data_IF_658526832025
#
_entry.id   IF_658526832025
#
_cell.length_a   1.000
_cell.length_b   1.000
_cell.length_c   1.000
_cell.angle_alpha   90.00
_cell.angle_beta   90.00
_cell.angle_gamma   90.00
#
_symmetry.space_group_name_H-M   'P 1'
#
loop_
_entity.id
_entity.type
_entity.pdbx_description
1 polymer ?
#
# COMPACT_ATOMS: atom_id res chain seq x y z
N UNK A 1 5.93 18.81 15.28
CA UNK A 1 4.64 18.95 15.92
C UNK A 1 4.76 18.89 17.34
N UNK A 2 5.06 17.44 18.03
CA UNK A 2 5.51 17.86 19.59
C UNK A 2 6.57 18.60 20.30
N UNK A 3 7.52 18.94 19.41
CA UNK A 3 8.85 19.71 20.29
C UNK A 3 8.43 21.10 19.76
N UNK A 4 7.72 21.83 18.43
CA UNK A 4 7.73 22.85 18.10
C UNK A 4 6.28 23.35 17.83
N UNK A 5 5.45 22.73 17.50
CA UNK A 5 4.22 23.20 17.05
C UNK A 5 3.39 23.10 18.28
N UNK A 6 3.06 22.19 19.46
CA UNK A 6 2.18 22.51 20.76
C UNK A 6 2.78 23.19 21.31
N UNK A 7 4.39 23.59 21.43
CA UNK A 7 5.33 24.47 22.62
C UNK A 7 4.82 26.08 22.01
N UNK A 8 4.82 26.07 20.71
CA UNK A 8 4.36 27.36 19.88
C UNK A 8 2.58 27.80 20.27
N UNK A 9 2.00 26.83 19.97
CA UNK A 9 0.76 27.28 20.48
C UNK A 9 0.58 27.48 22.22
N UNK A 10 0.80 27.10 23.18
CA UNK A 10 0.93 27.34 24.31
C UNK A 10 1.69 28.51 24.53
N UNK A 11 2.44 28.74 23.68
CA UNK A 11 3.20 30.35 24.24
C UNK A 11 2.35 31.45 23.44
N UNK A 12 1.88 31.36 21.95
CA UNK A 12 1.86 32.51 21.01
C UNK A 12 0.24 32.54 20.83
N UNK A 13 -0.32 31.22 21.01
CA UNK A 13 -1.99 31.21 20.64
C UNK A 13 -2.40 30.80 19.37
N UNK A 14 -1.20 31.78 18.57
CA UNK A 14 -1.58 31.70 17.05
C UNK A 14 -0.41 30.57 16.43
N UNK A 15 -1.12 29.29 15.76
CA UNK A 15 -0.21 28.60 14.88
C UNK A 15 -1.00 28.04 13.14
N UNK A 16 0.24 27.67 12.55
CA UNK A 16 -0.93 28.04 11.04
C UNK A 16 -1.64 26.77 11.19
N UNK A 17 -3.06 26.87 10.72
CA UNK A 17 -3.38 25.50 9.70
C UNK A 17 -2.99 24.12 9.74
N UNK A 18 -2.95 23.00 10.23
CA UNK A 18 -2.58 21.73 9.73
C UNK A 18 -3.88 20.95 8.74
N UNK A 19 -3.40 20.77 7.88
CA UNK A 19 -4.41 19.92 6.69
C UNK A 19 -3.38 18.53 6.22
N UNK A 20 -3.86 17.51 6.63
CA UNK A 20 -3.52 15.99 6.92
C UNK A 20 -4.75 15.08 5.58
N UNK A 21 -3.95 15.05 4.46
CA UNK A 21 -4.42 13.78 3.45
C UNK A 21 -4.33 12.49 3.57
N UNK A 22 -5.11 11.69 4.11
CA UNK A 22 -4.85 10.43 4.03
C UNK A 22 -6.01 9.25 3.26
N UNK A 23 -5.85 8.39 2.70
CA UNK A 23 -7.06 7.89 2.38
C UNK A 23 -7.53 6.99 3.75
N UNK A 24 -6.48 6.85 4.28
CA UNK A 24 -7.11 5.92 5.70
C UNK A 24 -6.19 6.66 7.05
N UNK A 25 -6.55 6.93 7.99
CA UNK A 25 -5.72 7.46 9.41
C UNK A 25 -5.05 6.35 9.84
N UNK A 26 -5.96 5.01 9.52
CA UNK A 26 -5.40 3.52 10.57
C UNK A 26 -4.27 2.72 10.15
N UNK A 27 -2.65 3.06 10.65
CA UNK A 27 -1.79 1.72 10.12
C UNK A 27 -1.77 0.59 11.02
N UNK A 28 -2.62 0.27 11.93
CA UNK A 28 -2.85 -0.89 12.52
C UNK A 28 -3.87 -1.65 13.28
N UNK A 29 -4.73 -1.88 12.48
CA UNK A 29 -6.08 -2.25 12.16
C UNK A 29 -6.74 -2.11 13.80
N UNK A 30 -6.26 -0.49 14.64
CA UNK A 30 -6.15 -0.49 16.19
C UNK A 30 -7.04 1.01 16.28
N UNK A 31 -8.61 0.62 16.03
CA UNK A 31 -9.19 2.25 16.23
C UNK A 31 -8.73 3.02 17.10
N UNK A 32 -8.14 3.02 18.05
CA UNK A 32 -7.73 3.54 19.19
C UNK A 32 -6.94 4.30 19.06
N UNK A 33 -5.86 4.24 17.86
CA UNK A 33 -4.82 4.74 17.52
C UNK A 33 -5.26 6.34 16.77
N UNK A 34 -6.80 6.75 16.20
CA UNK A 34 -7.21 7.50 15.67
C UNK A 34 -6.97 9.14 16.35
N UNK A 35 -7.04 8.69 17.71
CA UNK A 35 -7.19 9.74 19.03
C UNK A 35 -5.64 10.51 19.34
N UNK A 36 -4.24 9.56 19.12
CA UNK A 36 -3.06 9.60 19.08
C UNK A 36 -2.55 10.63 17.95
N UNK A 37 -3.70 10.13 16.43
CA UNK A 37 -2.96 10.92 15.32
C UNK A 37 -3.96 12.35 15.50
N UNK A 38 -4.65 12.73 15.86
CA UNK A 38 -5.57 13.96 16.32
C UNK A 38 -4.67 14.57 17.05
N UNK A 39 -4.81 14.23 18.47
CA UNK A 39 -3.45 14.84 19.49
C UNK A 39 -2.06 15.43 18.91
N UNK A 40 -1.60 14.47 18.00
CA UNK A 40 -0.21 14.56 17.76
C UNK A 40 -0.40 15.81 16.44
N UNK A 41 -1.25 15.39 15.67
CA UNK A 41 -1.76 16.28 14.30
C UNK A 41 -2.38 17.94 14.63
N UNK A 42 -2.79 17.86 16.04
CA UNK A 42 -3.67 19.30 16.44
C UNK A 42 -5.05 19.32 15.36
N UNK A 43 -5.16 18.60 15.02
CA UNK A 43 -6.21 18.35 13.79
C UNK A 43 -7.45 16.93 13.51
N UNK A 44 -8.40 17.46 13.43
CA UNK A 44 -9.92 16.85 13.67
C UNK A 44 -9.68 15.77 12.39
N UNK A 45 -9.91 14.02 12.29
CA UNK A 45 -9.91 13.41 11.69
C UNK A 45 -11.71 13.84 10.78
N UNK A 46 -11.57 14.55 9.48
CA UNK A 46 -12.95 14.36 8.80
C UNK A 46 -13.07 13.59 7.40
N UNK A 47 -14.33 12.55 7.26
CA UNK A 47 -14.59 12.42 5.97
C UNK A 47 -15.73 13.35 5.45
N UNK A 48 -15.82 13.55 3.69
CA UNK A 48 -16.67 13.93 3.29
C UNK A 48 -18.28 13.68 3.65
N UNK A 49 -18.86 14.98 3.87
CA UNK A 49 -20.62 14.34 4.18
C UNK A 49 -21.64 15.27 3.26
N UNK A 50 -21.70 16.20 3.15
CA UNK A 50 -22.96 17.26 2.52
C UNK A 50 -22.90 16.31 0.86
N UNK A 51 -21.73 16.08 0.05
CA UNK A 51 -21.93 15.43 -1.42
C UNK A 51 -21.74 14.05 -1.52
N UNK A 52 -22.26 13.42 -0.55
CA UNK A 52 -21.92 11.53 -0.81
C UNK A 52 -22.68 11.02 -1.49
N UNK A 53 -23.68 11.72 -1.57
CA UNK A 53 -24.84 11.24 -3.31
C UNK A 53 -23.65 11.28 -4.55
N UNK A 54 -23.29 12.75 -4.50
CA UNK A 54 -22.80 13.12 -5.97
C UNK A 54 -21.12 12.17 -6.22
N UNK A 55 -20.41 12.23 -4.87
CA UNK A 55 -19.49 11.28 -4.70
C UNK A 55 -19.38 9.82 -4.87
N UNK A 56 -20.93 9.25 -4.81
CA UNK A 56 -21.05 7.98 -5.18
C UNK A 56 -21.16 7.70 -6.57
N UNK A 57 -21.45 8.54 -7.14
CA UNK A 57 -21.58 8.34 -8.80
C UNK A 57 -20.70 8.48 -9.64
N UNK A 58 -19.07 9.47 -9.09
CA UNK A 58 -17.97 9.11 -9.57
C UNK A 58 -16.89 7.98 -9.05
N UNK A 59 -17.40 7.53 -7.86
CA UNK A 59 -16.45 6.65 -6.84
C UNK A 59 -17.17 4.61 -7.73
N UNK A 60 -16.68 4.17 -8.25
CA UNK A 60 -16.99 2.93 -8.22
C UNK A 60 -16.01 1.95 -7.47
N UNK A 61 -17.06 1.24 -6.81
CA UNK A 61 -16.60 -0.15 -5.74
C UNK A 61 -16.67 -0.99 -6.65
N UNK A 62 -15.20 -1.55 -5.88
CA UNK A 62 -15.37 -2.97 -6.87
C UNK A 62 -15.92 -4.11 -6.45
N UNK A 63 -16.32 -5.11 -6.87
CA UNK A 63 -16.77 -6.62 -6.61
C UNK A 63 -15.95 -6.98 -5.97
N UNK A 64 -15.59 -7.03 -4.58
CA UNK A 64 -14.95 -7.81 -3.57
C UNK A 64 -15.00 -9.38 -4.05
N UNK A 65 -14.28 -10.46 -4.57
CA UNK A 65 -14.15 -11.85 -4.89
C UNK A 65 -12.99 -12.53 -4.00
N UNK A 66 -13.57 -13.33 -3.15
CA UNK A 66 -12.38 -14.86 -2.63
C UNK A 66 -11.92 -15.55 -3.73
N UNK A 67 -10.65 -15.98 -4.33
CA UNK A 67 -9.86 -17.23 -4.64
C UNK A 67 -9.19 -17.94 -3.63
N UNK A 68 -10.21 -18.69 -3.96
CA UNK A 68 -9.73 -20.17 -2.76
C UNK A 68 -8.99 -21.04 -2.84
N UNK A 69 -7.85 -21.46 -2.24
CA UNK A 69 -7.00 -22.54 -2.77
C UNK A 69 -6.03 -23.65 -2.05
N UNK A 70 -5.86 -24.48 -2.26
CA UNK A 70 -5.82 -25.68 -1.20
C UNK A 70 -4.30 -25.58 -1.30
N UNK A 71 -3.64 -25.31 0.12
CA UNK A 71 -2.31 -25.19 0.05
C UNK A 71 -2.02 -26.53 -0.13
N UNK A 72 -0.64 -26.71 -0.78
CA UNK A 72 0.25 -27.67 -0.83
C UNK A 72 0.91 -28.30 0.10
N UNK A 73 0.11 -28.83 1.19
CA UNK A 73 1.49 -28.84 2.39
C UNK A 73 2.29 -30.19 1.73
N UNK A 74 3.47 -30.03 2.25
CA UNK A 74 5.23 -30.29 1.92
C UNK A 74 4.78 -31.70 2.70
N UNK A 75 3.78 -32.54 2.31
CA UNK A 75 4.03 -34.13 2.54
C UNK A 75 4.51 -34.69 1.43
N UNK A 76 6.15 -34.93 1.69
CA UNK A 76 6.99 -34.90 0.57
C UNK A 76 8.27 -34.60 0.52
N UNK A 77 8.93 -34.05 1.02
CA UNK A 77 10.25 -33.56 0.45
C UNK A 77 11.14 -34.33 -0.44
N UNK A 78 10.09 -34.98 -1.35
CA UNK A 78 10.63 -36.81 -1.90
C UNK A 78 10.65 -35.87 -3.86
N UNK A 79 9.85 -35.01 -3.51
CA UNK A 79 9.97 -33.95 -4.73
C UNK A 79 10.67 -32.60 -5.21
N UNK A 80 11.68 -32.38 -4.09
CA UNK A 80 12.00 -31.13 -4.26
C UNK A 80 13.15 -31.24 -5.52
N UNK A 81 13.05 -30.86 -6.38
CA UNK A 81 14.03 -30.96 -7.95
C UNK A 81 15.29 -30.96 -7.70
N UNK A 82 16.19 -31.76 -7.70
CA UNK A 82 17.75 -32.12 -7.90
C UNK A 82 18.27 -30.80 -7.96
N UNK A 83 18.27 -29.68 -8.46
CA UNK A 83 18.51 -28.52 -7.58
C UNK A 83 18.29 -27.67 -6.83
N UNK A 84 17.36 -27.97 -6.24
CA UNK A 84 16.87 -27.28 -4.91
C UNK A 84 17.62 -28.13 -3.75
N UNK A 85 18.29 -29.51 -4.11
CA UNK A 85 18.73 -30.38 -3.26
C UNK A 85 20.29 -29.61 -2.90
N UNK A 86 20.84 -30.03 -4.38
CA UNK A 86 22.52 -29.36 -4.71
C UNK A 86 22.64 -27.72 -4.10
N UNK A 87 21.43 -26.99 -4.51
CA UNK A 87 21.15 -25.45 -3.69
C UNK A 87 21.30 -25.85 -2.13
N UNK A 88 20.77 -27.06 -1.30
CA UNK A 88 20.92 -26.94 0.21
C UNK A 88 22.23 -27.29 0.42
N UNK A 89 22.77 -28.12 -0.05
CA UNK A 89 24.20 -28.96 -0.18
C UNK A 89 24.84 -27.77 -0.07
N UNK A 90 24.91 -26.85 -1.35
CA UNK A 90 25.86 -26.03 -1.24
C UNK A 90 25.78 -24.95 -0.12
N UNK A 91 24.23 -24.44 0.53
CA UNK A 91 24.35 -23.87 1.27
C UNK A 91 24.83 -24.12 3.22
N UNK A 92 25.14 -25.89 3.11
CA UNK A 92 25.05 -26.42 4.53
C UNK A 92 26.89 -26.47 4.62
N UNK A 93 27.28 -26.78 2.61
CA UNK A 93 29.24 -27.03 2.86
C UNK A 93 29.61 -25.31 3.17
N UNK A 94 28.96 -24.26 2.37
CA UNK A 94 29.28 -23.05 2.75
C UNK A 94 29.39 -22.72 4.15
N UNK A 95 28.43 -22.96 4.85
CA UNK A 95 28.20 -22.62 6.58
C UNK A 95 28.94 -23.54 7.53
N UNK A 96 29.24 -24.89 7.21
CA UNK A 96 30.43 -25.70 7.69
C UNK A 96 31.54 -25.37 7.56
N UNK A 97 32.00 -24.64 6.33
CA UNK A 97 33.41 -23.86 6.25
C UNK A 97 33.44 -22.41 7.15
N UNK A 98 32.79 -21.60 6.91
CA UNK A 98 32.71 -19.93 7.36
C UNK A 98 32.47 -20.05 9.02
N UNK A 99 31.60 -21.18 9.21
CA UNK A 99 30.99 -21.16 11.11
C UNK A 99 29.69 -20.53 10.78
N UNK A 100 28.75 -20.51 11.57
CA UNK A 100 27.31 -19.05 11.68
C UNK A 100 27.77 -18.01 11.46
N UNK A 101 27.25 -16.69 10.77
CA UNK A 101 27.27 -15.83 10.97
C UNK A 101 26.94 -15.26 12.35
N UNK A 102 27.25 -14.42 13.13
CA UNK A 102 27.61 -13.83 14.34
C UNK A 102 25.79 -13.03 14.85
N UNK A 103 25.50 -12.99 13.73
CA UNK A 103 24.65 -11.75 14.01
C UNK A 103 23.19 -12.41 14.36
N UNK A 104 22.63 -13.66 15.12
CA UNK A 104 21.64 -14.32 15.37
C UNK A 104 21.70 -15.13 17.33
N UNK A 105 23.10 -14.92 17.73
CA UNK A 105 23.25 -15.69 18.82
C UNK A 105 24.02 -14.50 20.07
N UNK A 106 22.73 -13.59 20.37
CA UNK A 106 23.25 -12.30 20.89
C UNK A 106 21.97 -11.27 21.25
N UNK A 107 20.95 -11.92 21.51
CA UNK A 107 19.80 -11.37 22.54
C UNK A 107 19.86 -12.69 23.76
N UNK A 108 20.39 -12.81 24.52
CA UNK A 108 20.75 -12.92 25.89
C UNK A 108 21.65 -12.30 26.66
N UNK A 109 22.56 -11.70 26.50
CA UNK A 109 23.23 -10.95 27.67
C UNK A 109 23.70 -9.45 27.64
N UNK A 110 23.42 -8.39 28.76
CA UNK A 110 23.53 -7.66 29.24
C UNK A 110 23.77 -6.55 28.46
N UNK A 111 23.31 -5.30 28.99
CA UNK A 111 23.69 -4.29 28.58
C UNK A 111 24.82 -3.59 28.82
N UNK A 112 25.93 -3.03 27.79
CA UNK A 112 26.81 -3.14 26.86
C UNK A 112 26.89 -2.29 25.97
N UNK A 113 27.54 -0.74 25.60
CA UNK A 113 27.63 -0.27 24.42
C UNK A 113 28.88 -1.30 23.48
N UNK A 114 28.67 -1.78 22.48
CA UNK A 114 29.57 -2.30 21.84
C UNK A 114 29.57 -1.64 20.75
N UNK A 115 30.06 -0.78 19.95
CA UNK A 115 30.28 -0.17 18.47
C UNK A 115 29.90 -0.78 17.62
N UNK A 116 29.87 0.05 16.23
CA UNK A 116 29.22 -0.65 14.87
C UNK A 116 29.86 -1.58 14.28
N UNK A 117 30.15 -2.72 13.56
CA UNK A 117 30.89 -3.95 13.30
C UNK A 117 31.67 -3.29 12.11
N UNK A 118 32.97 -3.28 12.22
CA UNK A 118 33.66 -3.28 10.86
C UNK A 118 33.62 -4.64 10.17
N UNK A 119 33.72 -4.35 8.77
CA UNK A 119 34.46 -4.52 7.82
C UNK A 119 33.77 -6.58 8.27
N UNK A 120 32.82 -6.55 7.06
CA UNK A 120 32.48 -8.22 7.03
C UNK A 120 33.61 -8.62 5.80
N UNK A 121 34.00 -9.52 6.42
CA UNK A 121 35.04 -10.45 5.71
C UNK A 121 34.05 -11.28 4.54
N UNK A 122 34.23 -10.99 2.91
CA UNK A 122 33.65 -11.84 1.67
C UNK A 122 33.23 -13.28 1.85
N UNK A 123 33.82 -13.86 2.67
CA UNK A 123 33.50 -15.58 2.63
C UNK A 123 31.77 -15.45 3.46
N UNK A 124 32.01 -14.77 4.83
CA UNK A 124 30.96 -14.88 5.52
C UNK A 124 29.36 -13.98 4.95
N UNK A 125 30.20 -12.98 3.91
CA UNK A 125 28.90 -12.08 2.94
C UNK A 125 28.23 -13.26 1.66
N UNK A 126 29.06 -14.51 1.19
CA UNK A 126 29.05 -15.51 0.35
C UNK A 126 27.97 -16.36 0.87
N UNK A 127 28.11 -16.66 2.00
CA UNK A 127 27.63 -17.55 2.80
C UNK A 127 26.31 -17.18 3.19
N UNK A 128 25.96 -15.88 3.54
CA UNK A 128 24.86 -14.96 3.88
C UNK A 128 23.75 -14.76 2.26
N UNK A 129 24.53 -14.59 1.17
CA UNK A 129 24.03 -14.53 0.30
C UNK A 129 23.42 -15.42 -0.34
N UNK A 130 24.09 -17.03 -0.66
CA UNK A 130 23.70 -18.37 -0.66
C UNK A 130 22.19 -18.18 -0.01
N UNK A 131 22.67 -18.34 1.33
CA UNK A 131 21.37 -18.45 2.34
C UNK A 131 20.06 -17.67 1.97
N UNK A 132 19.86 -16.54 1.64
CA UNK A 132 19.30 -15.64 1.52
C UNK A 132 18.14 -16.29 0.12
N UNK A 133 19.41 -16.49 -0.84
CA UNK A 133 18.68 -17.30 -2.18
C UNK A 133 18.28 -18.61 -2.26
N UNK A 134 18.71 -19.40 -1.29
CA UNK A 134 17.94 -20.91 -0.81
C UNK A 134 16.68 -19.98 -0.16
N UNK A 135 16.55 -19.11 0.76
CA UNK A 135 14.98 -18.88 1.38
C UNK A 135 14.37 -18.24 -0.15
N UNK A 136 14.81 -17.49 -1.07
CA UNK A 136 13.65 -16.58 -1.81
C UNK A 136 13.50 -18.03 -2.38
N UNK A 137 14.13 -19.04 -2.96
CA UNK A 137 13.80 -20.50 -3.84
C UNK A 137 12.92 -21.24 -3.06
N UNK A 138 13.04 -21.76 -2.10
CA UNK A 138 11.98 -21.82 -0.96
C UNK A 138 10.69 -21.35 -1.32
N UNK A 139 10.71 -20.20 -1.19
CA UNK A 139 8.78 -19.11 -1.18
C UNK A 139 8.62 -19.43 -2.81
N UNK A 140 9.73 -19.23 -3.48
CA UNK A 140 8.90 -19.57 -5.08
C UNK A 140 9.10 -20.97 -5.47
N UNK A 141 9.55 -21.52 -4.57
CA UNK A 141 8.93 -23.21 -4.39
C UNK A 141 7.62 -23.74 -4.35
N UNK A 142 7.43 -22.91 -2.59
CA UNK A 142 6.41 -22.56 -1.93
C UNK A 142 4.69 -22.16 -3.03
N UNK A 143 5.09 -20.81 -3.20
CA UNK A 143 4.26 -20.33 -3.47
C UNK A 143 3.71 -20.78 -5.65
N UNK A 144 4.43 -21.19 -6.20
CA UNK A 144 4.73 -20.81 -7.17
C UNK A 144 4.59 -22.34 -8.13
N UNK A 145 5.36 -22.74 -7.40
CA UNK A 145 5.16 -24.77 -7.56
C UNK A 145 6.70 -24.91 -7.75
N UNK A 146 7.13 -26.61 -7.66
CA UNK A 146 8.30 -26.88 -7.95
C UNK A 146 9.19 -26.64 -9.62
N UNK A 147 8.10 -26.67 -10.68
CA UNK A 147 8.89 -26.46 -12.10
C UNK A 147 9.22 -25.02 -11.70
N UNK A 148 8.78 -24.10 -11.18
CA UNK A 148 8.80 -22.84 -11.12
C UNK A 148 10.35 -22.52 -10.25
N UNK A 149 10.49 -22.92 -9.27
CA UNK A 149 11.89 -23.06 -8.45
C UNK A 149 12.84 -23.87 -9.25
N UNK A 150 12.51 -24.98 -9.89
CA UNK A 150 13.44 -25.48 -10.95
C UNK A 150 13.74 -24.95 -12.00
N UNK A 151 13.37 -23.94 -12.54
CA UNK A 151 13.49 -22.70 -13.36
C UNK A 151 14.15 -21.69 -12.66
N UNK A 152 13.96 -21.22 -11.50
CA UNK A 152 14.81 -19.70 -10.83
C UNK A 152 15.72 -19.84 -10.37
N UNK A 153 16.14 -21.09 -10.26
CA UNK A 153 17.41 -21.25 -9.68
C UNK A 153 18.76 -21.01 -11.07
N UNK A 154 18.21 -22.34 -11.69
CA UNK A 154 19.28 -21.89 -13.13
C UNK A 154 19.27 -20.65 -13.73
N UNK A 155 18.34 -20.19 -13.60
CA UNK A 155 18.06 -18.74 -14.52
C UNK A 155 18.61 -17.64 -13.34
N UNK A 156 18.81 -17.51 -12.52
CA UNK A 156 19.66 -16.51 -10.99
C UNK A 156 20.92 -17.01 -11.67
N UNK A 157 21.40 -18.46 -11.71
CA UNK A 157 23.00 -18.70 -12.04
C UNK A 157 23.72 -18.19 -13.32
N UNK A 158 22.40 -18.58 -14.34
CA UNK A 158 23.04 -17.78 -15.76
C UNK A 158 22.86 -15.86 -15.62
N UNK A 159 21.84 -15.53 -15.05
CA UNK A 159 21.82 -14.08 -15.15
C UNK A 159 23.19 -13.82 -14.12
N UNK A 160 23.68 -14.15 -13.24
CA UNK A 160 25.15 -13.91 -12.34
C UNK A 160 26.05 -14.35 -13.82
N UNK A 161 26.25 -15.67 -13.99
CA UNK A 161 27.21 -15.63 -15.23
C UNK A 161 27.71 -14.45 -15.93
N UNK A 162 26.32 -14.25 -16.90
CA UNK A 162 26.07 -13.24 -17.96
C UNK A 162 26.43 -11.52 -16.98
N UNK A 163 26.22 -11.06 -15.67
CA UNK A 163 27.11 -10.20 -15.25
C UNK A 163 28.54 -10.84 -14.77
N UNK A 164 29.14 -11.74 -14.14
CA UNK A 164 30.28 -11.61 -14.16
C UNK A 164 31.22 -11.52 -15.57
N UNK A 165 30.65 -11.89 -16.68
CA UNK A 165 31.07 -11.61 -18.03
C UNK A 165 31.04 -10.40 -18.54
N UNK A 166 30.18 -9.79 -18.65
CA UNK A 166 30.05 -8.46 -18.19
C UNK A 166 30.98 -7.44 -17.33
N UNK A 167 31.19 -7.40 -16.01
CA UNK A 167 32.09 -7.20 -15.71
C UNK A 167 33.78 -6.97 -16.03
N UNK A 168 33.84 -8.46 -16.27
CA UNK A 168 35.30 -8.48 -16.74
C UNK A 168 35.37 -7.89 -18.08
N UNK A 169 34.65 -7.14 -18.62
CA UNK A 169 34.80 -6.57 -19.94
C UNK A 169 34.49 -5.21 -19.42
N UNK A 170 34.21 -4.62 -18.67
CA UNK A 170 34.36 -3.46 -17.99
C UNK A 170 35.63 -3.07 -17.14
N UNK A 171 36.78 -3.73 -17.32
CA UNK A 171 37.62 -3.30 -16.50
C UNK A 171 38.21 -2.46 -16.13
N UNK A 172 37.78 -1.11 -16.36
CA UNK A 172 38.68 -0.18 -15.33
C UNK A 172 38.29 0.56 -13.74
N UNK A 173 37.36 -0.43 -13.44
CA UNK A 173 37.24 0.12 -12.20
C UNK A 173 36.60 -1.50 -11.35
N UNK A 174 37.23 -2.65 -10.74
CA UNK A 174 36.66 -3.92 -10.05
C UNK A 174 36.70 -3.09 -8.37
N UNK A 175 34.97 -3.23 -8.46
CA UNK A 175 34.46 -3.52 -7.20
C UNK A 175 34.00 -4.45 -6.62
N UNK A 176 34.22 -4.26 -4.78
CA UNK A 176 33.96 -5.38 -4.17
C UNK A 176 32.81 -6.68 -4.75
N UNK A 177 31.71 -5.89 -5.07
CA UNK A 177 30.20 -6.00 -5.60
C UNK A 177 31.10 -7.13 -6.87
N UNK A 178 31.75 -6.82 -7.29
CA UNK A 178 31.86 -7.61 -9.17
C UNK A 178 32.95 -9.03 -8.61
N UNK A 179 33.81 -9.11 -7.46
CA UNK A 179 34.29 -10.23 -6.78
C UNK A 179 33.46 -11.15 -6.37
N UNK A 180 32.37 -11.23 -5.71
CA UNK A 180 31.22 -11.32 -4.75
C UNK A 180 30.63 -12.16 -6.09
N UNK A 181 30.18 -11.57 -7.32
CA UNK A 181 29.75 -12.12 -8.19
C UNK A 181 30.63 -13.12 -9.08
N UNK A 182 32.21 -12.94 -8.67
CA UNK A 182 32.61 -14.01 -9.20
C UNK A 182 32.68 -15.23 -8.68
N UNK A 183 32.65 -15.19 -7.36
CA UNK A 183 32.63 -16.25 -6.19
C UNK A 183 31.49 -16.82 -6.52
N UNK A 184 30.27 -16.39 -6.62
CA UNK A 184 29.02 -16.95 -6.54
C UNK A 184 28.84 -17.90 -8.15
N UNK A 185 29.40 -16.95 -8.75
CA UNK A 185 29.58 -17.70 -10.16
C UNK A 185 30.43 -19.40 -9.78
N UNK A 186 31.69 -19.14 -9.65
CA UNK A 186 32.52 -20.25 -9.20
C UNK A 186 31.63 -21.08 -8.36
N UNK A 187 31.37 -20.88 -7.26
CA UNK A 187 30.42 -21.82 -6.39
C UNK A 187 28.94 -22.72 -7.03
N UNK A 188 28.50 -21.62 -7.78
CA UNK A 188 27.34 -22.57 -8.76
C UNK A 188 27.71 -23.70 -9.45
N UNK A 189 29.34 -23.42 -10.31
CA UNK A 189 29.76 -23.73 -11.68
C UNK A 189 30.34 -25.22 -11.40
N UNK A 190 31.43 -25.16 -9.83
CA UNK A 190 31.35 -26.32 -9.09
C UNK A 190 30.00 -27.36 -9.01
N UNK A 191 29.23 -26.93 -8.42
CA UNK A 191 28.13 -27.69 -7.93
C UNK A 191 27.32 -28.50 -9.66
N UNK A 192 27.46 -27.77 -10.77
CA UNK A 192 27.00 -28.76 -12.15
C UNK A 192 25.34 -27.42 -12.27
N UNK A 193 25.32 -26.36 -11.49
CA UNK A 193 23.88 -25.86 -11.75
C UNK A 193 24.16 -25.13 -13.31
N UNK A 194 23.74 -25.75 -14.45
CA UNK A 194 24.17 -25.72 -15.71
C UNK A 194 22.75 -25.15 -16.35
N UNK A 195 22.41 -24.42 -17.53
CA UNK A 195 21.82 -23.77 -18.07
C UNK A 195 20.22 -24.12 -17.55
N UNK A 196 19.16 -22.96 -17.81
CA UNK A 196 17.91 -22.77 -17.44
C UNK A 196 17.13 -24.00 -17.93
N UNK A 197 16.30 -24.46 -17.66
CA UNK A 197 15.05 -25.25 -18.21
C UNK A 197 14.33 -24.53 -19.29
N UNK A 198 13.95 -24.83 -20.54
CA UNK A 198 13.59 -24.32 -21.41
C UNK A 198 11.97 -23.81 -20.73
N UNK A 199 11.56 -22.73 -20.95
CA UNK A 199 10.54 -21.74 -20.53
C UNK A 199 8.93 -22.88 -20.62
N UNK A 200 8.94 -23.76 -21.69
CA UNK A 200 7.76 -24.62 -21.55
C UNK A 200 8.24 -25.69 -20.43
N UNK A 201 9.02 -25.66 -19.57
CA UNK A 201 8.69 -26.55 -18.69
C UNK A 201 8.16 -25.70 -17.46
N UNK A 202 7.77 -24.72 -17.56
CA UNK A 202 6.91 -24.03 -16.04
C UNK A 202 5.34 -24.30 -16.69
N UNK A 203 4.84 -24.87 -17.60
CA UNK A 203 3.51 -25.58 -17.86
C UNK A 203 2.85 -26.54 -17.32
N UNK A 204 4.05 -27.60 -16.51
CA UNK A 204 3.69 -28.61 -15.75
C UNK A 204 4.16 -27.96 -13.83
N UNK A 205 3.30 -28.70 -13.25
CA UNK A 205 3.93 -29.29 -11.98
C UNK A 205 3.69 -27.35 -10.84
N UNK A 206 2.83 -26.85 -11.89
CA UNK A 206 2.70 -25.41 -10.97
C UNK A 206 1.64 -25.88 -9.72
N UNK A 207 2.00 -24.43 -8.70
CA UNK A 207 1.00 -24.47 -7.54
C UNK A 207 -0.56 -24.53 -7.63
N UNK A 208 -1.00 -24.99 -7.25
CA UNK A 208 -2.57 -25.17 -7.35
C UNK A 208 -3.00 -23.72 -6.92
N UNK A 209 -2.34 -22.93 -6.44
CA UNK A 209 -2.56 -21.04 -6.38
C UNK A 209 -2.47 -20.87 -7.73
N UNK A 210 -0.99 -20.79 -8.27
CA UNK A 210 -0.73 -20.33 -9.79
C UNK A 210 -1.94 -21.26 -10.40
N UNK A 211 -2.71 -22.61 -10.50
CA UNK A 211 -3.53 -22.86 -11.44
C UNK A 211 -4.92 -22.30 -11.22
N UNK A 212 -5.38 -21.85 -10.12
CA UNK A 212 -6.27 -20.67 -9.69
C UNK A 212 -6.65 -19.90 -10.45
N UNK A 213 -5.16 -18.84 -10.00
CA UNK A 213 -4.96 -17.54 -10.81
C UNK A 213 -5.11 -17.69 -12.37
N UNK A 214 -4.27 -18.89 -12.94
CA UNK A 214 -4.83 -19.41 -14.24
C UNK A 214 -5.97 -19.38 -15.27
N UNK A 215 -6.76 -20.25 -13.71
CA UNK A 215 -8.16 -20.42 -14.49
C UNK A 215 -8.91 -18.91 -14.23
N UNK A 216 -8.83 -18.17 -13.47
CA UNK A 216 -9.15 -17.24 -13.49
C UNK A 216 -9.14 -16.01 -13.99
N UNK A 217 -7.54 -15.91 -14.13
CA UNK A 217 -7.41 -15.31 -15.73
C UNK A 217 -7.67 -15.60 -16.86
N UNK A 218 -8.42 -16.68 -17.13
CA UNK A 218 -9.20 -16.96 -18.86
C UNK A 218 -9.89 -16.96 -18.61
N UNK A 219 -10.88 -16.85 -17.51
CA UNK A 219 -12.26 -16.56 -17.97
C UNK A 219 -12.20 -14.75 -17.95
N UNK A 220 -11.31 -14.62 -18.22
CA UNK A 220 -11.57 -12.37 -18.39
C UNK A 220 -11.40 -12.26 -19.68
N UNK A 221 -12.37 -11.25 -20.22
CA UNK A 221 -12.24 -10.41 -21.74
C UNK A 221 -10.94 -9.46 -21.52
N UNK A 222 -10.32 -10.09 -22.95
CA UNK A 222 -9.39 -9.20 -23.00
C UNK A 222 -9.22 -7.58 -23.54
N UNK A 223 -10.28 -7.54 -24.42
CA UNK A 223 -11.02 -6.41 -25.37
C UNK A 223 -10.36 -4.84 -24.61
N UNK A 224 -10.85 -4.83 -22.87
CA UNK A 224 -10.67 -3.31 -22.04
C UNK A 224 -10.06 -4.06 -20.55
N UNK A 225 -8.81 -4.98 -20.87
CA UNK A 225 -8.48 -6.08 -19.58
C UNK A 225 -6.63 -4.48 -19.32
N UNK A 226 -7.43 -3.92 -17.97
CA UNK A 226 -6.10 -3.14 -17.01
C UNK A 226 -5.89 -3.70 -15.80
N UNK A 227 -5.35 -5.07 -15.90
CA UNK A 227 -5.25 -6.01 -14.39
C UNK A 227 -3.39 -5.63 -13.76
N UNK A 228 -3.96 -5.53 -12.25
CA UNK A 228 -2.55 -5.42 -11.55
C UNK A 228 -2.77 -6.40 -10.31
N UNK A 229 -1.77 -7.40 -10.45
CA UNK A 229 -1.28 -8.52 -9.24
C UNK A 229 -0.48 -8.01 -8.50
N UNK A 230 -0.95 -8.15 -7.14
CA UNK A 230 -0.04 -7.70 -6.03
C UNK A 230 0.85 -9.08 -5.48
N UNK A 231 2.17 -8.90 -5.35
CA UNK A 231 2.63 -10.63 -4.78
C UNK A 231 3.94 -9.86 -3.82
N UNK A 232 4.22 -10.70 -2.87
CA UNK A 232 5.58 -10.65 -1.93
C UNK A 232 6.45 -10.18 -1.82
N UNK A 233 6.85 -10.89 -2.77
CA UNK A 233 8.74 -10.87 -3.04
C UNK A 233 8.62 -10.65 -4.36
N UNK A 234 10.14 -9.63 -5.07
CA UNK A 234 10.57 -9.77 -6.31
C UNK A 234 10.82 -10.82 -7.37
N UNK A 235 11.27 -12.01 -6.54
CA UNK A 235 11.78 -13.49 -7.08
C UNK A 235 10.53 -14.00 -7.52
N UNK A 236 9.29 -13.67 -6.80
CA UNK A 236 7.92 -13.91 -7.20
C UNK A 236 7.44 -13.20 -8.96
N UNK A 237 7.59 -11.93 -8.51
CA UNK A 237 7.20 -11.02 -9.67
C UNK A 237 7.72 -11.63 -11.04
N UNK A 238 9.36 -11.71 -11.27
CA UNK A 238 10.49 -12.33 -12.28
C UNK A 238 9.47 -13.74 -12.87
N UNK A 239 9.44 -14.54 -11.72
CA UNK A 239 9.12 -16.01 -12.34
C UNK A 239 7.86 -16.47 -12.90
N UNK A 240 6.86 -15.50 -11.83
CA UNK A 240 5.28 -15.64 -12.20
C UNK A 240 4.85 -14.67 -13.59
N UNK A 241 5.43 -13.76 -13.86
CA UNK A 241 5.19 -12.89 -15.27
C UNK A 241 5.89 -14.32 -15.99
N UNK A 242 6.97 -14.56 -16.02
CA UNK A 242 7.24 -15.38 -16.80
C UNK A 242 6.62 -16.83 -17.55
N UNK A 243 5.80 -17.22 -16.03
CA UNK A 243 5.00 -18.49 -16.56
C UNK A 243 3.49 -17.82 -16.99
N UNK A 244 2.77 -16.56 -16.67
CA UNK A 244 1.66 -16.04 -17.67
C UNK A 244 2.22 -15.44 -18.85
N UNK A 245 3.32 -15.34 -19.21
CA UNK A 245 3.50 -14.59 -20.53
C UNK A 245 3.56 -16.23 -21.58
N UNK A 246 4.14 -17.20 -20.92
CA UNK A 246 4.52 -18.78 -21.74
C UNK A 246 3.58 -19.57 -21.71
N UNK A 247 2.69 -19.29 -20.59
CA UNK A 247 1.29 -20.97 -20.67
C UNK A 247 0.30 -20.59 -21.79
N UNK A 248 -0.01 -21.50 -22.36
CA UNK A 248 -0.95 -21.47 -23.10
C UNK A 248 -2.02 -20.68 -23.40
N UNK A 249 -2.91 -20.63 -22.00
CA UNK A 249 -4.30 -20.00 -21.52
C UNK A 249 -3.95 -18.39 -21.20
N UNK A 250 -2.84 -18.03 -20.90
CA UNK A 250 -3.00 -16.71 -20.72
C UNK A 250 -1.88 -15.54 -22.20
N UNK A 251 -1.35 -16.35 -22.32
CA UNK A 251 -0.02 -15.73 -23.62
C UNK A 251 -0.81 -14.72 -24.63
N UNK A 252 -1.59 -15.63 -25.26
CA UNK A 252 -2.13 -14.68 -26.49
C UNK A 252 -3.37 -13.76 -26.02
N UNK A 253 -3.26 -13.89 -24.57
CA UNK A 253 -4.39 -13.11 -23.63
C UNK A 253 -4.38 -11.79 -23.41
N UNK A 254 -2.70 -11.61 -22.47
CA UNK A 254 -2.34 -10.53 -21.62
C UNK A 254 -0.44 -10.37 -21.73
N UNK A 255 -0.86 -9.28 -22.43
CA UNK A 255 0.48 -8.63 -22.14
C UNK A 255 1.10 -8.15 -21.15
N UNK A 256 1.63 -8.94 -20.36
CA UNK A 256 2.48 -9.41 -19.20
C UNK A 256 3.56 -8.35 -18.91
N UNK A 257 3.59 -7.18 -17.73
CA UNK A 257 4.91 -5.85 -17.17
C UNK A 257 5.07 -6.89 -15.77
N UNK A 258 6.44 -6.22 -15.43
CA UNK A 258 6.44 -6.64 -13.36
C UNK A 258 6.85 -5.23 -13.40
N UNK A 259 6.17 -4.62 -12.20
CA UNK A 259 7.02 -3.78 -11.62
C UNK A 259 7.49 -4.07 -10.16
N UNK A 260 8.52 -3.06 -9.99
CA UNK A 260 9.14 -3.28 -8.29
C UNK A 260 9.73 -2.13 -7.87
N UNK A 261 9.64 -1.75 -6.95
CA UNK A 261 10.25 -0.29 -6.13
C UNK A 261 11.71 -0.62 -6.08
N UNK A 262 12.47 0.49 -6.59
CA UNK A 262 13.78 0.99 -6.28
C UNK A 262 14.02 1.15 -4.73
N UNK A 263 14.70 0.37 -4.02
CA UNK A 263 15.01 0.19 -2.50
C UNK A 263 16.33 0.94 -2.79
N UNK A 264 16.31 2.47 -2.30
CA UNK A 264 18.01 3.33 -2.04
C UNK A 264 18.24 2.85 -0.76
N UNK A 265 18.59 1.56 -0.45
CA UNK A 265 19.30 1.52 0.79
C UNK A 265 20.47 1.12 0.70
N UNK A 266 21.37 1.84 0.89
CA UNK A 266 23.15 1.94 0.54
C UNK A 266 23.40 0.28 1.17
N UNK A 267 23.32 -0.02 2.05
CA UNK A 267 23.33 -1.20 3.21
C UNK A 267 23.09 -2.56 2.76
N UNK A 268 21.54 -2.65 1.78
CA UNK A 268 21.04 -3.67 1.32
C UNK A 268 21.09 -4.28 0.44
N UNK A 269 21.93 -3.80 -0.59
CA UNK A 269 22.32 -4.52 -1.67
C UNK A 269 22.89 -5.81 -2.08
N UNK A 270 21.82 -6.31 -1.74
CA UNK A 270 22.00 -7.75 -2.67
C UNK A 270 22.33 -8.33 -3.76
N UNK A 271 23.30 -8.42 -4.31
CA UNK A 271 23.65 -8.86 -5.74
C UNK A 271 22.39 -9.30 -6.86
N UNK A 272 21.81 -10.39 -6.32
CA UNK A 272 20.68 -10.96 -6.65
C UNK A 272 19.74 -10.41 -6.75
N UNK A 273 19.09 -9.26 -5.41
CA UNK A 273 18.45 -8.35 -5.80
C UNK A 273 18.17 -7.22 -7.10
N UNK A 274 19.07 -6.52 -7.13
CA UNK A 274 19.59 -5.90 -8.29
C UNK A 274 19.50 -6.22 -9.68
N UNK A 275 19.30 -7.89 -9.67
CA UNK A 275 19.58 -8.63 -10.58
C UNK A 275 18.52 -8.58 -11.99
N UNK A 276 17.13 -8.50 -10.67
CA UNK A 276 15.96 -8.62 -11.47
C UNK A 276 15.22 -7.39 -11.65
N UNK A 277 15.80 -6.63 -11.27
CA UNK A 277 15.20 -4.86 -11.26
C UNK A 277 15.58 -3.97 -12.46
N UNK A 278 16.80 -4.86 -13.10
CA UNK A 278 17.28 -3.88 -14.15
C UNK A 278 16.25 -3.91 -16.17
N UNK A 279 15.60 -4.90 -16.21
CA UNK A 279 15.36 -5.15 -17.33
C UNK A 279 13.55 -4.42 -17.10
N UNK A 280 13.35 -4.56 -16.18
CA UNK A 280 11.49 -4.01 -15.49
C UNK A 280 11.23 -2.57 -15.52
N UNK A 281 11.72 -1.63 -15.54
CA UNK A 281 11.53 -0.45 -14.79
C UNK A 281 11.63 0.82 -15.40
N UNK A 282 11.94 1.13 -16.55
CA UNK A 282 11.70 2.51 -16.68
C UNK A 282 10.74 3.07 -17.58
N UNK A 283 9.88 2.01 -18.14
CA UNK A 283 8.78 2.01 -19.02
C UNK A 283 7.58 1.85 -18.80
N UNK A 284 7.33 0.62 -17.44
CA UNK A 284 6.34 -0.57 -17.49
C UNK A 284 4.94 0.80 -16.95
N UNK A 285 4.85 1.46 -16.23
CA UNK A 285 3.84 2.29 -15.58
C UNK A 285 3.97 3.21 -16.98
N UNK A 286 4.12 4.18 -17.63
CA UNK A 286 4.13 4.82 -18.58
C UNK A 286 3.30 3.96 -19.84
N UNK A 287 3.91 2.57 -20.19
CA UNK A 287 2.74 1.79 -21.17
C UNK A 287 1.92 1.44 -20.35
N UNK A 288 1.80 1.30 -19.42
CA UNK A 288 0.73 0.47 -19.04
C UNK A 288 -0.30 1.33 -18.92
N UNK A 289 -0.40 2.68 -18.50
CA UNK A 289 -1.34 3.98 -18.85
C UNK A 289 -1.64 3.91 -20.19
N UNK A 290 -0.69 3.62 -21.31
CA UNK A 290 -0.59 3.69 -22.55
C UNK A 290 -1.46 2.94 -23.29
N UNK A 291 -2.11 1.92 -22.02
CA UNK A 291 -2.36 0.31 -22.78
C UNK A 291 -1.93 -0.34 -23.49
N UNK A 292 -0.27 -0.09 -23.75
CA UNK A 292 0.46 -1.23 -24.67
C UNK A 292 0.73 -2.48 -23.06
N UNK A 293 0.46 -3.14 -21.99
CA UNK A 293 0.68 -3.84 -21.12
C UNK A 293 -0.70 -3.99 -20.57
N UNK A 294 -1.48 -4.95 -20.44
CA UNK A 294 -2.70 -5.45 -19.75
C UNK A 294 -2.95 -5.95 -18.55
N UNK A 295 -1.29 -6.94 -18.31
CA UNK A 295 -1.26 -7.31 -17.03
C UNK A 295 0.14 -6.55 -16.36
N UNK A 296 0.04 -6.01 -15.19
CA UNK A 296 1.10 -5.62 -14.31
C UNK A 296 1.07 -6.54 -13.19
N UNK A 297 2.54 -6.86 -12.26
CA UNK A 297 2.85 -7.94 -11.18
C UNK A 297 3.65 -7.08 -10.43
N UNK A 298 3.51 -6.83 -9.80
CA UNK A 298 3.47 -6.02 -8.58
C UNK A 298 4.26 -6.14 -7.00
N UNK A 299 5.11 -5.95 -6.29
CA UNK A 299 5.23 -5.92 -5.23
C UNK A 299 4.10 -4.42 -4.37
N UNK A 300 4.48 -4.24 -2.99
CA UNK A 300 4.39 -3.45 -2.18
C UNK A 300 4.38 -2.08 -2.74
N UNK A 301 5.47 -2.12 -3.24
CA UNK A 301 5.76 -0.61 -3.41
C UNK A 301 4.66 0.24 -4.93
N UNK A 302 4.05 -0.66 -5.31
CA UNK A 302 2.73 -0.21 -5.84
C UNK A 302 1.57 0.17 -5.49
N UNK A 303 1.56 0.19 -3.85
CA UNK A 303 0.49 0.78 -3.16
C UNK A 303 0.01 2.28 -3.00
N UNK A 304 1.58 2.75 -2.90
CA UNK A 304 1.45 4.06 -2.03
C UNK A 304 2.64 4.80 -3.43
N UNK A 305 1.69 6.16 -3.28
CA UNK A 305 2.79 7.13 -4.29
C UNK A 305 3.15 6.83 -5.96
N UNK A 306 3.10 6.36 -6.06
CA UNK A 306 2.74 6.22 -7.67
C UNK A 306 1.45 5.95 -8.46
N UNK A 307 1.26 7.21 -9.17
CA UNK A 307 0.44 7.02 -10.19
C UNK A 307 0.54 5.95 -11.28
N UNK A 308 -0.53 4.99 -11.10
CA UNK A 308 -0.97 3.93 -12.33
C UNK A 308 -2.40 4.03 -12.59
N UNK A 309 -2.81 3.47 -13.93
CA UNK A 309 -3.54 3.86 -14.58
C UNK A 309 -4.98 3.00 -13.67
N UNK A 310 -6.31 3.32 -13.99
CA UNK A 310 -7.11 2.84 -13.29
C UNK A 310 -7.49 1.64 -13.79
N UNK A 311 -7.09 0.41 -13.06
CA UNK A 311 -7.51 -1.07 -13.17
C UNK A 311 -9.27 -1.39 -13.10
N UNK A 312 -9.17 -2.29 -13.74
CA UNK A 312 -10.72 -3.35 -13.78
C UNK A 312 -10.60 -4.25 -12.78
N UNK A 313 -9.28 -4.93 -12.55
CA UNK A 313 -8.84 -6.05 -11.83
C UNK A 313 -7.62 -5.65 -10.99
N UNK A 314 -7.90 -6.10 -9.68
CA UNK A 314 -6.53 -5.66 -9.05
C UNK A 314 -6.50 -7.29 -8.26
N UNK A 315 -5.51 -8.19 -8.20
CA UNK A 315 -5.88 -9.48 -7.75
C UNK A 315 -4.46 -9.45 -6.54
N UNK A 316 -4.59 -10.11 -5.28
CA UNK A 316 -4.16 -9.99 -4.36
C UNK A 316 -3.59 -11.14 -4.17
N UNK A 317 -2.26 -11.31 -4.53
CA UNK A 317 -1.80 -12.82 -4.56
C UNK A 317 -1.24 -13.88 -3.20
N UNK A 318 -1.25 -12.53 -2.61
CA UNK A 318 -1.31 -12.66 -0.50
C UNK A 318 -2.23 -11.43 -0.11
N UNK A 319 -2.78 -12.05 0.77
CA UNK A 319 -3.95 -11.36 1.84
C UNK A 319 -2.80 -10.10 2.26
N UNK A 320 -3.72 -8.85 1.88
CA UNK A 320 -3.08 -7.65 2.57
C UNK A 320 -2.19 -7.48 3.73
N UNK A 321 -1.59 -7.34 4.27
CA UNK A 321 -0.72 -7.01 5.83
C UNK A 321 -1.80 -6.52 6.45
N UNK A 322 -2.14 -5.77 6.01
CA UNK A 322 -2.87 -3.88 7.01
C UNK A 322 -4.39 -4.06 6.28
N UNK A 323 -5.38 -3.15 7.12
CA UNK A 323 -6.43 -2.50 6.59
C UNK A 323 -6.14 -1.59 5.71
N UNK A 324 -4.83 -0.63 5.71
CA UNK A 324 -4.31 0.44 5.12
C UNK A 324 -3.86 -0.42 3.68
N UNK A 325 -3.35 -1.48 3.10
CA UNK A 325 -2.90 -2.03 2.47
C UNK A 325 -3.97 -2.96 1.73
N UNK A 326 -4.96 -3.01 2.10
CA UNK A 326 -6.17 -3.89 1.84
C UNK A 326 -7.32 -2.46 0.86
N UNK A 327 -7.37 -1.28 1.74
CA UNK A 327 -8.08 -0.11 0.90
C UNK A 327 -7.01 0.59 -0.37
N UNK A 328 -5.99 0.81 -0.09
CA UNK A 328 -5.11 1.36 -0.99
C UNK A 328 -5.15 0.28 -2.09
N UNK A 329 -4.68 -1.12 -1.87
CA UNK A 329 -5.21 -1.52 -3.05
C UNK A 329 -6.49 -1.72 -4.10
N UNK A 330 -7.46 -2.13 -3.04
CA UNK A 330 -8.54 -1.84 -3.46
C UNK A 330 -9.01 -0.66 -4.22
N UNK A 331 -8.37 0.20 -3.67
CA UNK A 331 -8.35 1.70 -4.46
C UNK A 331 -7.97 1.83 -5.96
N UNK A 332 -7.44 0.74 -6.09
CA UNK A 332 -6.31 1.09 -7.64
C UNK A 332 -7.16 0.00 -8.94
N UNK A 333 -8.81 -0.49 -8.16
CA UNK A 333 -9.64 -1.03 -8.82
C UNK A 333 -11.15 -0.06 -9.19
N UNK A 334 -11.03 1.06 -9.61
CA UNK A 334 -11.92 2.21 -9.75
C UNK A 334 -12.72 2.32 -11.22
N UNK A 335 -12.22 1.26 -11.98
CA UNK A 335 -13.32 1.38 -13.37
C UNK A 335 -14.39 0.69 -13.01
N UNK A 336 -16.08 1.37 -13.70
CA UNK A 336 -16.94 0.47 -14.03
C UNK A 336 -17.24 -1.35 -13.88
N UNK A 337 -17.92 -1.97 -13.32
CA UNK A 337 -17.75 -2.78 -12.86
C UNK A 337 -16.56 -3.88 -12.71
N UNK A 338 -15.31 -2.94 -11.79
CA UNK A 338 -14.21 -3.34 -11.49
C UNK A 338 -14.40 -4.49 -10.36
N UNK A 339 -13.03 -5.68 -10.26
CA UNK A 339 -12.68 -6.78 -9.61
C UNK A 339 -11.81 -6.66 -8.49
N UNK A 340 -12.43 -6.96 -7.10
CA UNK A 340 -11.12 -6.99 -6.28
C UNK A 340 -10.99 -8.50 -5.47
N UNK A 341 -9.88 -9.06 -6.27
CA UNK A 341 -9.95 -10.44 -5.51
C UNK A 341 -8.61 -10.41 -4.88
N UNK A 342 -9.18 -11.38 -3.92
CA UNK A 342 -8.08 -11.49 -2.82
C UNK A 342 -8.11 -13.14 -2.76
N UNK A 343 -6.94 -13.30 -3.02
CA UNK A 343 -6.02 -15.25 -2.84
C UNK A 343 -6.26 -16.07 -1.48
N UNK A 344 -7.07 -16.76 -1.19
CA UNK A 344 -6.65 -16.99 0.65
C UNK A 344 -6.89 -18.68 0.43
N UNK A 345 -6.05 -19.33 1.29
CA UNK A 345 -5.88 -20.47 1.50
C UNK A 345 -6.96 -21.37 1.98
N UNK A 346 -7.74 -22.32 1.62
CA UNK A 346 -8.66 -22.82 1.95
C UNK A 346 -8.84 -23.34 3.66
N UNK A 347 -7.95 -23.12 4.03
CA UNK A 347 -7.85 -23.76 5.75
C UNK A 347 -7.29 -22.01 6.22
N UNK A 348 -7.32 -21.20 5.57
CA UNK A 348 -7.60 -19.73 6.23
C UNK A 348 -9.00 -19.17 6.60
N UNK A 349 -9.48 -19.22 7.81
CA UNK A 349 -10.88 -19.10 8.23
C UNK A 349 -11.67 -17.73 7.75
N UNK A 350 -12.50 -18.25 6.65
CA UNK A 350 -13.52 -16.97 6.30
C UNK A 350 -13.44 -15.50 7.11
N UNK A 351 -13.54 -15.58 8.69
CA UNK A 351 -13.12 -14.61 9.36
C UNK A 351 -12.25 -13.19 8.55
N UNK A 352 -11.43 -13.67 7.75
CA UNK A 352 -10.13 -12.54 7.44
C UNK A 352 -11.00 -11.61 6.75
N UNK A 353 -11.62 -11.72 5.59
CA UNK A 353 -12.10 -11.12 4.52
C UNK A 353 -13.55 -10.25 4.87
N UNK A 354 -14.02 -11.21 5.66
CA UNK A 354 -15.81 -10.11 6.47
C UNK A 354 -15.64 -9.15 7.38
N UNK A 355 -13.90 -9.53 8.29
CA UNK A 355 -13.39 -8.69 9.10
C UNK A 355 -12.76 -7.25 8.51
N UNK A 356 -12.08 -7.59 7.17
CA UNK A 356 -11.36 -6.23 6.57
C UNK A 356 -12.84 -5.26 6.40
N UNK A 357 -13.91 -5.62 5.78
CA UNK A 357 -14.90 -5.17 5.48
C UNK A 357 -15.35 -4.29 6.37
N UNK A 358 -15.82 -5.28 7.42
CA UNK A 358 -16.31 -4.52 8.76
C UNK A 358 -15.37 -3.93 9.94
N UNK A 359 -14.53 -3.72 9.83
CA UNK A 359 -13.45 -2.55 10.40
C UNK A 359 -13.61 -1.83 9.29
N UNK A 360 -13.10 -1.64 8.11
CA UNK A 360 -13.27 -0.25 7.34
C UNK A 360 -14.85 0.36 7.74
N UNK A 361 -15.85 -0.58 7.47
CA UNK A 361 -17.59 0.07 8.02
C UNK A 361 -17.35 0.87 9.34
N UNK A 362 -16.72 0.17 10.11
CA UNK A 362 -16.52 0.25 11.49
C UNK A 362 -15.55 1.80 11.76
N UNK A 363 -14.66 1.96 10.78
CA UNK A 363 -14.09 3.14 10.67
C UNK A 363 -14.73 4.11 9.81
N UNK A 364 -15.67 3.76 9.12
CA UNK A 364 -16.36 5.11 8.17
C UNK A 364 -17.42 5.83 9.31
N UNK A 365 -18.40 4.49 10.01
CA UNK A 365 -18.93 4.57 11.12
C UNK A 365 -18.14 6.08 12.15
N UNK A 366 -17.38 5.84 13.25
CA UNK A 366 -16.40 6.72 13.69
C UNK A 366 -16.10 7.70 13.53
N UNK A 367 -15.71 7.65 12.13
CA UNK A 367 -16.20 8.99 10.99
C UNK A 367 -17.32 9.86 10.91
N UNK A 368 -18.11 9.40 11.08
CA UNK A 368 -19.34 10.14 10.68
C UNK A 368 -20.31 10.19 12.03
N UNK A 369 -19.86 9.77 13.24
CA UNK A 369 -20.07 10.26 14.83
C UNK A 369 -20.45 11.11 15.18
N UNK A 370 -21.53 12.29 14.96
CA UNK A 370 -21.53 13.54 15.29
C UNK A 370 -21.44 13.85 16.87
N UNK A 371 -21.46 12.60 17.35
CA UNK A 371 -21.33 13.04 18.99
C UNK A 371 -19.90 13.20 19.20
N UNK A 372 -18.86 13.18 18.90
CA UNK A 372 -17.47 13.84 18.78
C UNK A 372 -17.47 15.47 18.85
N UNK A 373 -18.43 15.95 17.51
CA UNK A 373 -18.44 17.01 17.47
C UNK A 373 -19.84 18.01 18.43
N UNK A 374 -20.52 17.30 19.19
CA UNK A 374 -21.40 17.74 20.17
C UNK A 374 -21.23 17.53 21.16
N UNK A 375 -20.20 16.39 22.18
CA UNK A 375 -19.64 16.79 22.93
C UNK A 375 -18.32 17.98 23.62
N UNK A 376 -17.94 18.35 22.07
CA UNK A 376 -16.82 19.60 22.18
C UNK A 376 -17.62 20.90 22.14
N UNK A 377 -18.90 20.87 21.50
CA UNK A 377 -19.43 22.04 21.70
C UNK A 377 -20.44 22.24 22.77
N UNK A 378 -20.66 21.09 23.66
CA UNK A 378 -21.64 20.99 24.86
C UNK A 378 -20.79 21.42 25.78
N UNK A 379 -19.34 21.63 25.52
CA UNK A 379 -17.91 21.72 26.38
C UNK A 379 -18.34 23.30 26.67
N UNK A 380 -18.31 23.86 25.49
CA UNK A 380 -18.08 25.65 25.02
C UNK A 380 -18.96 26.19 25.88
N UNK A 381 -20.53 25.43 25.90
CA UNK A 381 -21.83 25.72 26.56
C UNK A 381 -22.26 26.33 27.60
N UNK A 382 -21.44 25.91 28.53
CA UNK A 382 -21.49 25.96 30.11
C UNK A 382 -21.54 27.38 30.65
N UNK A 383 -21.87 28.29 29.67
CA UNK A 383 -22.59 29.63 29.84
C UNK A 383 -23.45 30.20 29.58
N UNK A 384 -25.06 30.00 29.89
CA UNK A 384 -26.41 30.43 29.83
C UNK A 384 -26.14 31.59 29.68
N UNK A 385 -25.47 32.83 28.82
CA UNK A 385 -26.16 34.01 29.27
C UNK A 385 -27.25 33.97 29.00
N UNK A 386 -28.06 34.81 30.11
CA UNK A 386 -29.50 35.57 29.60
C UNK A 386 -29.56 36.80 28.61
N UNK A 387 -29.43 36.65 28.15
CA UNK A 387 -29.53 37.56 26.46
C UNK A 387 -30.95 38.03 26.62
N UNK A 388 -31.27 39.14 27.29
CA UNK A 388 -32.71 40.16 27.90
C UNK A 388 -32.67 41.04 26.49
N UNK A 389 -32.02 40.99 25.46
CA UNK A 389 -32.18 41.88 24.32
C UNK A 389 -33.62 41.83 23.48
N UNK A 390 -34.01 42.60 23.24
CA UNK A 390 -35.70 42.90 22.19
C UNK A 390 -35.13 43.68 21.57
N UNK A 391 -35.51 43.61 20.34
CA UNK A 391 -35.48 45.07 18.90
C UNK A 391 -37.23 44.96 18.90
N UNK A 392 -37.43 45.97 18.94
CA UNK A 392 -39.19 45.95 18.43
C UNK A 392 -39.21 47.26 17.64
N UNK A 393 -40.16 47.54 16.11
CA UNK A 393 -39.75 47.99 15.19
C UNK A 393 -41.57 48.49 15.40
N UNK A 394 -41.63 50.27 15.97
CA UNK A 394 -42.94 50.86 16.28
C UNK A 394 -43.92 50.79 14.36
N UNK A 395 -43.17 51.35 13.92
CA UNK A 395 -44.11 51.27 12.80
C UNK A 395 -44.85 49.66 12.01
N UNK A 396 -44.29 48.83 12.39
CA UNK A 396 -44.58 47.30 11.81
C UNK A 396 -45.19 46.30 13.20
N UNK A 397 -44.74 46.80 14.26
CA UNK A 397 -45.16 46.34 15.15
C UNK A 397 -44.95 45.26 15.64
N UNK A 398 -43.26 45.30 14.85
CA UNK A 398 -42.63 43.41 14.72
C UNK A 398 -41.63 43.70 15.93
N UNK A 399 -41.48 42.54 16.71
CA UNK A 399 -40.75 42.45 17.80
C UNK A 399 -39.59 40.96 17.52
N UNK A 400 -38.26 40.98 18.00
CA UNK A 400 -37.35 40.26 17.74
C UNK A 400 -36.64 40.00 19.03
N UNK A 401 -36.35 39.30 19.61
CA UNK A 401 -35.61 38.59 20.62
C UNK A 401 -34.76 37.55 20.24
N UNK A 402 -33.39 37.66 20.84
CA UNK A 402 -32.23 36.79 20.82
C UNK A 402 -32.65 35.46 20.61
N UNK A 403 -33.79 34.73 21.10
CA UNK A 403 -33.91 33.39 20.89
C UNK A 403 -34.56 33.38 19.74
N UNK A 404 -35.39 33.99 18.72
CA UNK A 404 -35.68 33.97 17.72
C UNK A 404 -34.93 34.68 16.48
N UNK A 405 -34.23 35.12 17.10
CA UNK A 405 -33.24 36.13 15.72
C UNK A 405 -32.79 35.23 15.22
N UNK A 406 -32.16 33.61 14.98
CA UNK A 406 -31.67 33.16 14.49
C UNK A 406 -32.24 32.42 13.12
N UNK A 407 -33.48 31.89 14.14
CA UNK A 407 -34.45 31.58 13.33
C UNK A 407 -35.01 32.54 12.14
N UNK A 408 -35.84 33.43 12.73
CA UNK A 408 -35.97 34.47 11.76
C UNK A 408 -34.75 34.48 10.63
N UNK A 409 -33.65 35.11 11.26
CA UNK A 409 -32.46 34.72 10.12
C UNK A 409 -32.45 34.18 8.99
N UNK A 410 -32.48 32.43 9.62
CA UNK A 410 -32.74 31.21 8.47
C UNK A 410 -33.54 31.38 7.52
N UNK A 411 -35.14 31.35 8.32
CA UNK A 411 -36.15 31.83 7.30
C UNK A 411 -35.85 33.31 6.21
N UNK A 412 -35.82 34.00 6.74
CA UNK A 412 -34.87 35.15 5.83
C UNK A 412 -34.67 34.28 4.50
N UNK A 413 -33.20 34.09 4.10
CA UNK A 413 -32.28 33.42 3.37
C UNK A 413 -33.16 32.30 3.10
N UNK A 414 -34.01 31.99 3.53
CA UNK A 414 -34.51 30.42 2.56
C UNK A 414 -35.89 30.79 2.37
N UNK A 415 -36.61 31.87 1.94
CA UNK A 415 -37.72 32.60 1.54
C UNK A 415 -36.87 32.88 -0.29
N UNK A 416 -36.09 33.67 -0.33
CA UNK A 416 -34.86 34.04 -0.81
C UNK A 416 -34.62 33.34 -2.38
N UNK A 417 -34.85 33.93 -3.67
CA UNK A 417 -35.23 33.29 -4.64
C UNK A 417 -33.63 32.61 -5.16
N UNK A 418 -33.76 31.05 -5.48
CA UNK A 418 -32.50 29.99 -5.62
C UNK A 418 -32.31 30.63 -6.34
N UNK A 419 -30.29 30.90 -7.15
CA UNK A 419 -29.98 30.76 -8.32
C UNK A 419 -29.31 29.44 -7.98
N UNK A 420 -28.97 29.19 -9.56
CA UNK A 420 -28.13 27.92 -9.89
C UNK A 420 -26.93 28.19 -9.08
N UNK A 421 -26.42 26.42 -8.36
CA UNK A 421 -25.51 27.04 -7.94
C UNK A 421 -24.74 27.60 -6.62
N UNK A 422 -25.88 28.64 -5.96
CA UNK A 422 -25.84 29.21 -4.70
C UNK A 422 -26.38 28.56 -3.20
N UNK A 423 -25.81 28.68 -2.62
CA UNK A 423 -25.80 28.08 -0.61
C UNK A 423 -26.74 29.33 -0.30
N UNK A 424 -28.11 29.14 0.31
CA UNK A 424 -28.68 30.07 0.35
C UNK A 424 -28.69 30.03 2.05
N UNK A 425 -27.56 29.54 2.86
CA UNK A 425 -27.63 29.36 3.82
C UNK A 425 -26.54 30.68 4.61
N UNK A 426 -27.30 31.40 5.29
CA UNK A 426 -25.95 32.36 6.36
C UNK A 426 -25.04 31.97 6.83
N UNK A 427 -23.72 32.22 6.69
CA UNK A 427 -22.40 31.99 6.94
C UNK A 427 -21.92 33.17 8.42
N UNK A 428 -21.01 32.52 9.49
CA UNK A 428 -20.81 32.99 10.53
C UNK A 428 -19.37 32.44 10.65
N UNK A 429 -19.06 33.88 11.10
CA UNK A 429 -17.12 33.93 11.32
C UNK A 429 -17.21 34.49 12.60
N UNK A 430 -16.59 34.04 13.75
CA UNK A 430 -16.29 34.45 15.06
C UNK A 430 -15.08 35.21 14.90
N UNK A 431 -14.64 36.39 15.56
CA UNK A 431 -13.33 37.25 15.89
C UNK A 431 -13.62 37.42 17.22
N UNK A 432 -12.31 36.54 17.73
CA UNK A 432 -12.04 37.05 19.50
C UNK A 432 -11.23 38.18 19.53
N UNK A 433 -11.38 39.27 20.23
CA UNK A 433 -10.69 40.51 20.52
C UNK A 433 -9.68 40.26 21.59
N UNK A 434 -8.63 40.81 22.31
CA UNK A 434 -7.65 40.77 23.22
C UNK A 434 -8.17 41.18 24.40
N UNK A 435 -9.33 41.63 24.15
CA UNK A 435 -10.32 42.30 25.97
C UNK A 435 -11.17 41.00 25.72
N UNK A 436 -11.47 40.29 25.22
CA UNK A 436 -12.50 38.98 25.63
C UNK A 436 -13.74 39.06 24.99
N UNK A 437 -14.02 40.05 24.20
CA UNK A 437 -15.27 40.78 23.36
C UNK A 437 -14.89 39.59 22.09
N UNK A 438 -16.03 38.63 21.70
CA UNK A 438 -16.53 38.10 20.51
C UNK A 438 -17.18 38.90 19.33
N UNK A 439 -16.61 39.27 18.11
CA UNK A 439 -17.44 39.45 17.47
C UNK A 439 -18.01 38.78 16.36
N UNK A 440 -18.85 38.81 15.90
CA UNK A 440 -19.92 37.65 15.00
C UNK A 440 -20.14 38.46 13.51
N UNK A 441 -19.40 37.88 12.21
CA UNK A 441 -19.70 38.41 11.11
C UNK A 441 -20.44 37.55 10.30
N UNK A 442 -22.17 38.10 9.81
CA UNK A 442 -22.66 37.27 9.22
C UNK A 442 -23.19 37.57 7.56
N UNK A 443 -22.16 36.68 7.23
CA UNK A 443 -22.42 36.79 5.44
C UNK A 443 -23.31 36.05 5.16
N UNK A 444 -24.26 37.46 4.71
CA UNK A 444 -25.70 36.93 3.75
C UNK A 444 -25.19 36.17 2.10
N UNK A 445 -26.24 35.16 1.80
CA UNK A 445 -26.16 34.94 0.11
C UNK A 445 -25.76 35.83 -0.69
N UNK A 446 -25.42 36.03 -1.76
CA UNK A 446 -25.19 36.93 -2.66
C UNK A 446 -26.30 37.43 -3.65
N UNK A 447 -27.55 37.10 -2.92
CA UNK A 447 -29.09 37.24 -3.52
C UNK A 447 -29.30 38.58 -2.93
N UNK A 448 -29.10 39.03 -1.81
CA UNK A 448 -28.77 40.30 -1.03
C UNK A 448 -28.32 41.49 -1.67
N UNK A 449 -29.46 41.71 -1.99
CA UNK A 449 -29.10 43.30 -2.60
C UNK A 449 -27.95 44.44 -1.63
N UNK A 450 -27.11 44.89 -2.21
CA UNK A 450 -25.86 45.36 -0.94
C UNK A 450 -26.69 46.96 -0.59
N UNK A 451 -27.57 47.32 -1.26
CA UNK A 451 -29.10 48.27 -0.88
C UNK A 451 -29.99 48.19 0.22
N UNK A 452 -29.40 47.18 1.27
CA UNK A 452 -30.70 47.11 2.14
C UNK A 452 -30.60 48.06 3.55
#
# INVERSE_FOLDING_TARGET
MKSFYHPTKARSGAVPHILGLSASPVLRSNLKELGAIEANLDSVCITPRHHRQDLFKHVHHPRLQRLAYIRCEARGTANASHVFEVLRKLSQRLLDRHGTPRSLLGLEAGFGRIGKPTRRDISTELSDQVRKFCNKAAHVHEELGPSAAAYFIPHTAEVIRNKAELAKASAFHVQKKDELVNQLRDAFDQEGITQAPDVMSLRIQLSLKVEQLIAFLECQEPETFSGLIFVQQRATVSVLRTILSSHPRTMSKFRCATFVGLSSSAHAKLVLSELFDEEAQKDTVPDFRAGKKDLVIATDALEEGIDVAVCNLVICFKTPPSLESYIQRRGRARMQASQYVIMVPNDSVQTQLNSWSELEDALINMYQDDDRERTRTAGSERGHELVDGWLYVETTGAYLTAEKAMAHLHHFCDIMPRQRYTETRPEFSFEESRSGSITCTVTLPNCVSSTL
#
